data_IF_946101019902
#
_entry.id   IF_946101019902
#
_cell.length_a   1.000
_cell.length_b   1.000
_cell.length_c   1.000
_cell.angle_alpha   90.00
_cell.angle_beta   90.00
_cell.angle_gamma   90.00
#
_symmetry.space_group_name_H-M   'P 1'
#
loop_
_entity.id
_entity.type
_entity.pdbx_description
1 polymer ?
#
# COMPACT_ATOMS: atom_id res chain seq x y z
N UNK A 1 9.66 -13.12 13.64
CA UNK A 1 10.21 -12.44 12.49
C UNK A 1 9.48 -13.04 11.55
N UNK A 2 8.67 -12.23 10.87
CA UNK A 2 7.34 -12.73 9.72
C UNK A 2 6.72 -14.05 10.19
N UNK A 3 6.49 -13.82 11.37
CA UNK A 3 4.33 -14.31 11.66
C UNK A 3 3.65 -14.25 11.57
N UNK A 4 3.59 -13.63 10.12
CA UNK A 4 1.78 -12.85 9.97
C UNK A 4 1.92 -12.43 8.64
N UNK A 5 1.22 -11.52 7.84
CA UNK A 5 0.88 -11.03 6.42
C UNK A 5 2.45 -10.73 6.10
N UNK A 6 2.67 -11.11 4.99
CA UNK A 6 4.39 -10.53 4.40
C UNK A 6 3.66 -8.99 3.46
N UNK A 7 4.40 -8.34 4.21
CA UNK A 7 4.71 -7.01 3.87
C UNK A 7 6.28 -7.23 3.11
N UNK A 8 6.11 -6.17 1.96
CA UNK A 8 6.73 -5.91 0.71
C UNK A 8 7.34 -4.91 0.73
N UNK A 9 6.71 -4.71 -0.94
CA UNK A 9 7.25 -3.55 -1.48
C UNK A 9 6.69 -2.03 -0.59
N UNK A 10 7.62 -0.84 -0.98
CA UNK A 10 7.20 0.09 -0.21
C UNK A 10 7.84 1.48 -1.24
N UNK A 11 7.03 2.26 -1.03
CA UNK A 11 7.13 4.04 -1.64
C UNK A 11 7.14 4.76 -0.87
N UNK A 12 7.18 5.58 -0.31
CA UNK A 12 7.09 7.21 0.45
C UNK A 12 6.80 8.70 -0.31
N UNK A 13 5.97 9.36 -0.21
CA UNK A 13 5.94 10.82 -0.70
C UNK A 13 7.36 11.69 -0.27
N UNK A 14 7.55 12.61 -1.04
CA UNK A 14 8.64 13.64 -0.43
C UNK A 14 8.57 14.72 0.21
N UNK A 15 7.47 14.68 1.16
CA UNK A 15 7.20 14.70 2.20
C UNK A 15 7.22 14.27 3.72
N UNK A 16 7.73 12.81 2.98
CA UNK A 16 7.69 11.75 3.90
C UNK A 16 6.25 11.57 4.91
N UNK A 17 5.10 12.08 4.45
CA UNK A 17 3.59 12.19 5.33
C UNK A 17 2.64 10.76 4.58
N UNK A 18 3.16 10.51 3.61
CA UNK A 18 2.43 9.20 2.91
C UNK A 18 2.87 7.99 2.29
N UNK A 19 2.72 6.96 2.47
CA UNK A 19 3.16 5.93 2.08
C UNK A 19 2.40 4.83 2.01
N UNK A 20 2.65 4.20 0.94
CA UNK A 20 2.30 2.45 0.07
C UNK A 20 3.23 1.38 0.59
N UNK A 21 2.38 0.72 0.86
CA UNK A 21 3.07 -0.63 0.92
C UNK A 21 2.34 -1.54 0.47
N UNK A 22 2.75 -2.30 0.01
CA UNK A 22 2.39 -3.96 -0.13
C UNK A 22 2.11 -4.91 0.79
N UNK A 23 1.04 -5.03 1.03
CA UNK A 23 0.90 -6.40 1.96
C UNK A 23 0.22 -8.15 1.16
N UNK A 24 0.35 -8.78 1.68
CA UNK A 24 0.58 -9.93 1.14
C UNK A 24 -1.05 -10.84 2.11
N UNK A 25 -2.02 -11.18 1.97
CA UNK A 25 -2.97 -12.16 2.85
C UNK A 25 -3.27 -13.20 1.83
N UNK A 26 -3.80 -14.75 2.39
CA UNK A 26 -4.18 -15.43 2.42
C UNK A 26 -5.76 -15.32 1.59
N UNK A 27 -6.73 -15.22 0.82
CA UNK A 27 -7.52 -15.37 0.56
C UNK A 27 -8.62 -16.76 -0.10
N UNK A 28 -7.38 -17.31 -0.11
CA UNK A 28 -8.72 -18.73 -0.29
C UNK A 28 -7.37 -19.91 -0.35
N UNK A 29 -7.49 -21.26 -0.77
CA UNK A 29 -6.50 -22.23 -0.78
C UNK A 29 -5.38 -22.16 -1.55
N UNK A 30 -3.94 -21.79 -1.35
CA UNK A 30 -2.71 -21.71 -2.11
C UNK A 30 -3.05 -20.48 -2.55
N UNK A 31 -3.82 -19.50 -2.49
CA UNK A 31 -3.51 -17.90 -3.06
C UNK A 31 -3.45 -17.04 -2.05
N UNK A 32 -3.06 -16.48 -2.20
CA UNK A 32 -2.31 -15.01 -1.59
C UNK A 32 -2.27 -14.12 -2.49
N UNK A 33 -3.84 -13.36 -2.30
CA UNK A 33 -3.42 -11.54 -2.51
C UNK A 33 -2.56 -10.80 -2.16
N UNK A 34 -1.78 -10.40 -2.89
CA UNK A 34 -1.17 -8.89 -2.72
C UNK A 34 -1.58 -7.56 -3.09
N UNK A 35 -1.94 -6.89 -1.85
CA UNK A 35 -2.46 -5.43 -2.10
C UNK A 35 -1.87 -4.30 -1.87
N UNK A 36 -1.86 -3.36 -2.08
CA UNK A 36 -1.23 -1.72 -1.83
C UNK A 36 -2.17 -1.22 -0.91
N UNK A 37 -2.07 -0.78 -0.22
CA UNK A 37 -2.45 0.19 1.07
C UNK A 37 -1.30 1.11 1.31
N UNK A 38 -2.15 2.25 1.63
CA UNK A 38 -2.12 3.45 2.66
C UNK A 38 -1.75 4.02 3.91
N UNK A 39 -1.06 4.39 4.15
CA UNK A 39 -0.60 5.13 5.74
C UNK A 39 -0.34 6.37 5.40
N UNK A 40 -0.99 7.24 6.70
CA UNK A 40 -0.21 8.54 6.92
C UNK A 40 0.62 9.17 8.13
N UNK A 41 1.25 9.82 7.52
CA UNK A 41 2.34 10.37 9.30
C UNK A 41 1.59 11.70 9.71
N UNK A 42 0.79 11.36 10.74
CA UNK A 42 -0.05 12.05 11.23
C UNK A 42 0.40 12.55 13.01
N UNK A 43 -0.10 13.64 13.49
CA UNK A 43 0.09 13.56 14.34
C UNK A 43 -1.20 14.08 15.25
N UNK A 44 -1.47 13.38 16.69
CA UNK A 44 -1.84 13.37 17.64
C UNK A 44 -1.71 13.85 18.94
N UNK A 45 -3.12 14.32 19.66
CA UNK A 45 -2.71 14.71 21.65
C UNK A 45 -2.49 13.38 22.08
N UNK A 46 -1.35 12.86 22.76
CA UNK A 46 -1.24 11.90 23.66
C UNK A 46 -1.61 12.29 24.81
N UNK A 47 -2.90 12.02 25.47
CA UNK A 47 -2.83 12.28 26.86
C UNK A 47 -2.75 11.70 28.41
N UNK A 48 -2.08 10.89 27.97
CA UNK A 48 -1.20 10.14 28.42
C UNK A 48 -0.03 11.31 29.11
N UNK A 49 0.48 11.73 27.94
CA UNK A 49 1.93 12.43 28.22
C UNK A 49 1.62 14.32 27.70
N UNK A 50 -0.05 14.37 27.72
CA UNK A 50 -0.40 15.84 27.52
C UNK A 50 0.38 16.17 26.42
N UNK A 51 1.24 15.74 25.05
CA UNK A 51 2.08 16.34 24.08
C UNK A 51 1.48 15.90 23.07
N UNK A 52 2.02 16.31 21.97
CA UNK A 52 1.60 16.24 20.62
C UNK A 52 2.66 15.36 19.92
N UNK A 53 2.31 13.75 19.59
CA UNK A 53 3.16 12.87 18.90
C UNK A 53 2.69 12.27 17.49
N UNK A 54 3.86 12.58 17.09
CA UNK A 54 3.43 11.58 15.26
C UNK A 54 3.51 10.45 15.11
N UNK A 55 2.76 9.53 14.48
CA UNK A 55 2.39 8.26 14.18
C UNK A 55 1.89 8.11 12.66
N UNK A 56 1.92 6.90 12.18
CA UNK A 56 1.87 6.30 11.34
C UNK A 56 -0.05 5.68 11.20
N UNK A 57 -0.65 6.70 10.57
CA UNK A 57 -2.18 6.29 10.92
C UNK A 57 -2.14 4.14 10.42
N UNK A 58 -3.32 3.55 10.44
CA UNK A 58 -3.70 2.70 10.14
C UNK A 58 -3.37 2.51 8.78
N UNK A 59 -3.84 1.38 7.86
CA UNK A 59 -3.07 0.81 6.76
C UNK A 59 -4.61 0.83 6.06
N UNK A 60 -4.89 1.92 4.79
CA UNK A 60 -5.93 1.92 4.00
C UNK A 60 -5.79 1.28 3.07
N UNK A 61 -7.33 0.63 2.77
CA UNK A 61 -7.30 -0.06 1.23
C UNK A 61 -7.65 0.71 0.29
N UNK A 62 -6.85 0.89 -0.83
CA UNK A 62 -7.20 1.41 -2.02
C UNK A 62 -7.68 0.97 -3.05
N UNK A 63 -8.72 0.30 -2.80
CA UNK A 63 -10.04 -0.02 -3.54
C UNK A 63 -9.73 -0.61 -4.56
N UNK A 64 -10.95 -1.14 -5.57
CA UNK A 64 -11.13 -2.11 -6.30
C UNK A 64 -10.72 -1.42 -7.78
N UNK A 65 -10.51 -0.16 -8.03
CA UNK A 65 -9.84 0.23 -8.93
C UNK A 65 -8.30 0.19 -9.10
N UNK A 66 -7.82 -0.18 -8.05
CA UNK A 66 -6.25 -0.53 -7.49
C UNK A 66 -6.40 -2.11 -7.34
N UNK A 67 -6.79 -2.38 -5.85
CA UNK A 67 -6.70 -3.77 -5.32
C UNK A 67 -7.70 -4.94 -5.73
N UNK A 68 -7.48 -5.60 -6.69
CA UNK A 68 -8.37 -6.65 -7.56
C UNK A 68 -8.64 -8.36 -6.38
N UNK A 69 -9.31 -8.63 -6.35
CA UNK A 69 -9.94 -9.68 -5.44
C UNK A 69 -9.11 -10.54 -5.98
N UNK A 70 -9.00 -11.04 -7.09
CA UNK A 70 -8.04 -12.22 -7.81
C UNK A 70 -6.80 -11.71 -8.56
N UNK A 71 -6.68 -10.68 -8.05
CA UNK A 71 -5.07 -10.00 -8.81
C UNK A 71 -4.11 -9.98 -7.67
N UNK A 72 -2.89 -9.63 -8.33
CA UNK A 72 -1.52 -9.13 -7.44
C UNK A 72 -1.15 -8.17 -7.73
N UNK A 73 -1.38 -6.80 -6.70
CA UNK A 73 -0.75 -5.48 -7.07
C UNK A 73 0.13 -5.24 -6.11
N UNK A 74 1.58 -5.20 -6.20
CA UNK A 74 2.63 -4.98 -5.48
C UNK A 74 3.58 -4.26 -6.28
N UNK A 75 4.94 -3.85 -5.18
CA UNK A 75 5.91 -3.26 -6.18
C UNK A 75 5.04 -1.38 -6.39
N UNK A 76 4.77 -0.99 -4.50
CA UNK A 76 4.24 0.78 -5.60
C UNK A 76 5.85 1.45 -6.07
N UNK A 77 5.78 2.22 -6.55
CA UNK A 77 6.45 3.13 -6.94
C UNK A 77 5.61 4.90 -6.81
N UNK A 78 5.52 5.83 -6.36
CA UNK A 78 5.39 7.01 -5.90
C UNK A 78 6.31 8.11 -7.53
N UNK A 79 5.05 8.90 -7.98
CA UNK A 79 5.83 9.54 -9.24
C UNK A 79 6.44 11.15 -8.36
N UNK A 80 7.37 11.60 -8.63
CA UNK A 80 8.20 12.88 -7.82
C UNK A 80 7.22 14.17 -7.33
N UNK A 81 5.99 14.34 -7.91
CA UNK A 81 4.83 14.88 -7.92
C UNK A 81 3.93 14.65 -6.73
N UNK A 82 4.42 13.38 -6.50
CA UNK A 82 3.03 12.57 -5.61
C UNK A 82 1.98 12.42 -6.44
N UNK A 83 1.34 12.58 -7.29
CA UNK A 83 0.23 12.25 -8.03
C UNK A 83 -0.06 10.97 -8.85
N UNK A 84 1.03 10.29 -9.34
CA UNK A 84 0.95 9.00 -10.05
C UNK A 84 1.45 7.84 -9.29
N UNK A 85 0.78 6.79 -9.15
CA UNK A 85 1.49 5.72 -8.69
C UNK A 85 1.37 4.82 -9.45
N UNK A 86 2.67 4.11 -9.81
CA UNK A 86 3.10 3.06 -10.70
C UNK A 86 3.24 1.94 -9.51
N UNK A 87 2.63 1.10 -10.44
CA UNK A 87 2.53 -0.56 -9.67
C UNK A 87 2.71 -1.77 -10.21
N UNK A 88 3.64 -3.16 -9.97
CA UNK A 88 3.54 -4.12 -10.87
C UNK A 88 2.30 -4.99 -10.49
N UNK A 89 1.33 -5.37 -11.44
CA UNK A 89 0.55 -6.32 -11.74
C UNK A 89 0.35 -7.50 -12.14
N UNK A 90 -0.94 -8.51 -11.63
CA UNK A 90 -0.98 -9.78 -12.73
C UNK A 90 -2.36 -10.18 -12.10
N UNK A 91 -3.38 -9.18 -12.99
CA UNK A 91 -4.70 -9.80 -13.11
C UNK A 91 -5.38 -9.90 -14.57
N UNK A 92 -7.06 -9.33 -14.97
CA UNK A 92 -7.46 -9.79 -16.12
C UNK A 92 -6.80 -8.92 -17.12
N UNK A 93 -6.35 -8.98 -17.89
CA UNK A 93 -5.79 -7.82 -19.06
C UNK A 93 -4.53 -7.72 -19.09
N UNK A 94 -3.87 -8.30 -18.08
CA UNK A 94 -2.32 -7.81 -18.00
C UNK A 94 -1.27 -9.10 -18.88
N UNK A 95 -0.35 -8.74 -19.24
CA UNK A 95 0.51 -9.79 -19.97
C UNK A 95 1.58 -9.96 -18.81
N UNK A 96 1.09 -11.08 -18.18
CA UNK A 96 2.45 -11.46 -17.47
C UNK A 96 2.36 -10.04 -16.38
N UNK A 97 3.70 -10.48 -15.97
CA UNK A 97 3.69 -9.04 -14.66
C UNK A 97 4.22 -7.59 -15.59
N UNK A 98 2.88 -7.14 -15.77
CA UNK A 98 2.60 -6.01 -15.99
C UNK A 98 2.91 -4.33 -15.10
N UNK A 99 3.14 -3.12 -15.63
CA UNK A 99 2.94 -1.77 -15.14
C UNK A 99 1.62 -1.33 -14.98
N UNK A 100 1.06 -0.94 -14.09
CA UNK A 100 -0.09 0.25 -14.64
C UNK A 100 0.38 1.12 -13.52
N UNK A 101 -0.95 2.14 -13.62
CA UNK A 101 -0.83 3.49 -13.29
C UNK A 101 -2.03 4.20 -12.61
N UNK A 102 -2.06 4.51 -11.14
CA UNK A 102 -3.69 5.29 -11.35
C UNK A 102 -2.83 6.47 -10.93
N UNK A 103 -3.73 7.41 -11.08
CA UNK A 103 -3.70 9.11 -10.96
C UNK A 103 -4.93 10.21 -9.79
N UNK A 104 -4.64 10.51 -8.96
CA UNK A 104 -5.29 11.11 -8.20
C UNK A 104 -5.91 12.47 -8.73
#
# INVERSE_FOLDING_TARGET
FNQGDSYGGVTISVNNKELFVTVCKPVGEGYRNCDIFRTHYDNHMDFGSGMEVWEWTGLEDLGPAINTPDGWESQPSLSADGRTLYFATVREGSRGTDIYSSTR
#
